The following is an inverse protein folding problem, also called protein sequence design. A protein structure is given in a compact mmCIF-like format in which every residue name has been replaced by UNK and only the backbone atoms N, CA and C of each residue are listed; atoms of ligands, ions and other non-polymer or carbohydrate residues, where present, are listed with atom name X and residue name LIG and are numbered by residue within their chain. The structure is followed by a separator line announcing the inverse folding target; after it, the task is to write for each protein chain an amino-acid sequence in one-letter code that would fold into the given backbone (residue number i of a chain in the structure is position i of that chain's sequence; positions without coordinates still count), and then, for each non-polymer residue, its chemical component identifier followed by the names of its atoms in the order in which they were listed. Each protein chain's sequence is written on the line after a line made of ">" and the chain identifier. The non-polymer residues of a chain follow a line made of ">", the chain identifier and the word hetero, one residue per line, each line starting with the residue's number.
data_IF_024316636548
#
_entry.id   IF_024316636548
#
_cell.length_a   1.000
_cell.length_b   1.000
_cell.length_c   1.000
_cell.angle_alpha   90.00
_cell.angle_beta   90.00
_cell.angle_gamma   90.00
#
_symmetry.space_group_name_H-M   'P 1'
#
loop_
_entity.id
_entity.type
_entity.pdbx_description
1 polymer ?
#
# COMPACT_ATOMS: atom_id res chain seq x y z
N UNK A 1 45.89 -25.45 20.08
CA UNK A 1 45.13 -26.30 21.14
C UNK A 1 43.29 -26.46 20.41
N UNK A 2 43.37 -27.65 19.71
CA UNK A 2 42.28 -28.58 19.13
C UNK A 2 41.55 -28.96 20.11
N UNK A 3 40.48 -28.50 20.58
CA UNK A 3 39.20 -29.65 21.46
C UNK A 3 38.57 -30.91 21.24
N UNK A 4 38.26 -31.93 21.04
CA UNK A 4 38.02 -32.95 19.85
C UNK A 4 36.79 -33.38 20.14
N UNK A 5 36.23 -33.78 19.08
CA UNK A 5 35.04 -34.64 18.59
C UNK A 5 35.23 -36.03 19.30
N UNK A 6 33.97 -35.98 20.10
CA UNK A 6 34.19 -37.48 21.20
C UNK A 6 32.94 -38.60 19.90
N UNK A 7 33.07 -39.82 19.50
CA UNK A 7 32.49 -40.32 18.76
C UNK A 7 31.72 -41.65 19.49
N UNK A 8 30.99 -42.06 20.02
CA UNK A 8 30.70 -43.42 20.46
C UNK A 8 29.36 -43.22 20.55
N UNK A 9 28.55 -44.18 19.03
CA UNK A 9 28.35 -45.86 19.31
C UNK A 9 27.08 -46.12 18.27
N UNK A 10 28.11 -46.85 17.38
CA UNK A 10 27.29 -48.18 16.50
C UNK A 10 26.98 -48.99 17.30
N UNK A 11 26.04 -49.78 16.55
CA UNK A 11 25.74 -51.35 16.66
C UNK A 11 24.45 -51.71 17.19
N UNK A 12 23.47 -51.78 16.12
CA UNK A 12 22.98 -53.07 16.13
C UNK A 12 21.76 -53.05 15.06
N UNK A 13 21.69 -53.45 13.75
CA UNK A 13 21.94 -55.03 13.37
C UNK A 13 20.21 -54.79 12.18
N UNK A 14 20.53 -54.64 11.41
CA UNK A 14 19.82 -55.42 10.13
C UNK A 14 18.93 -56.84 10.56
N UNK A 15 17.79 -57.08 9.69
CA UNK A 15 17.17 -58.16 8.95
C UNK A 15 15.67 -58.50 9.70
N UNK A 16 14.72 -58.00 8.54
CA UNK A 16 14.33 -59.32 7.81
C UNK A 16 13.14 -58.72 6.92
N UNK A 17 13.64 -58.74 5.34
CA UNK A 17 12.93 -58.88 4.45
C UNK A 17 12.27 -60.30 4.19
N UNK A 18 10.98 -60.36 3.25
CA UNK A 18 10.18 -61.50 2.65
C UNK A 18 9.34 -62.47 3.50
N UNK A 19 8.13 -62.48 2.82
CA UNK A 19 6.61 -63.37 2.69
C UNK A 19 5.44 -62.92 2.15
N UNK A 20 5.59 -62.98 0.96
CA UNK A 20 4.96 -63.90 0.18
C UNK A 20 3.75 -65.34 1.09
N UNK A 21 2.66 -65.15 0.53
CA UNK A 21 1.76 -65.06 -0.77
C UNK A 21 0.92 -66.36 -1.41
N UNK A 22 -0.19 -66.18 -1.63
CA UNK A 22 -0.95 -66.96 -2.12
C UNK A 22 -1.73 -68.01 -1.28
N UNK A 23 -3.00 -68.66 -1.35
CA UNK A 23 -3.82 -69.12 -3.05
C UNK A 23 -5.44 -68.48 -2.86
N UNK A 24 -5.88 -68.49 -3.70
CA UNK A 24 -6.85 -68.77 -4.71
C UNK A 24 -8.71 -69.46 -4.41
N UNK A 25 -9.50 -69.41 -5.10
CA UNK A 25 -10.19 -70.08 -5.97
C UNK A 25 -11.54 -69.80 -6.09
N UNK A 26 -11.95 -69.31 -7.69
CA UNK A 26 -12.85 -69.48 -8.55
C UNK A 26 -14.68 -68.66 -8.05
N UNK A 27 -15.42 -68.46 -9.02
CA UNK A 27 -16.11 -68.86 -10.36
C UNK A 27 -16.73 -68.41 -11.33
N UNK A 28 -16.51 -68.35 -12.37
CA UNK A 28 -17.52 -68.14 -13.94
C UNK A 28 -18.56 -67.46 -14.56
N UNK A 29 -18.11 -66.96 -15.57
CA UNK A 29 -19.04 -66.20 -16.82
C UNK A 29 -20.12 -67.56 -16.74
N UNK A 30 -21.77 -67.13 -17.37
CA UNK A 30 -21.94 -66.97 -18.67
C UNK A 30 -22.46 -65.75 -19.27
N UNK A 31 -22.17 -66.15 -20.67
CA UNK A 31 -22.35 -64.33 -22.08
C UNK A 31 -24.29 -64.75 -22.19
N UNK A 32 -24.91 -63.72 -22.24
CA UNK A 32 -25.89 -63.65 -23.11
C UNK A 32 -25.87 -62.91 -23.96
N UNK A 33 -26.20 -62.54 -25.38
CA UNK A 33 -26.35 -61.33 -26.62
C UNK A 33 -27.60 -60.40 -26.11
N UNK A 34 -27.81 -59.16 -25.96
CA UNK A 34 -28.47 -58.18 -26.53
C UNK A 34 -27.52 -57.01 -27.03
N UNK A 35 -27.69 -56.94 -28.31
CA UNK A 35 -27.34 -55.81 -29.49
C UNK A 35 -27.96 -54.95 -29.02
N UNK A 36 -27.14 -54.03 -28.57
CA UNK A 36 -27.93 -52.47 -28.30
C UNK A 36 -26.89 -51.22 -28.71
N UNK A 37 -26.45 -50.81 -29.87
CA UNK A 37 -26.49 -49.31 -30.21
C UNK A 37 -25.53 -48.74 -29.21
N UNK A 38 -24.03 -48.51 -29.45
CA UNK A 38 -23.32 -47.14 -29.56
C UNK A 38 -23.86 -45.99 -28.99
N UNK A 39 -24.29 -45.58 -27.76
CA UNK A 39 -24.66 -44.55 -27.23
C UNK A 39 -23.16 -43.93 -26.85
N UNK A 40 -22.30 -43.00 -28.17
CA UNK A 40 -21.57 -41.52 -27.83
C UNK A 40 -21.86 -41.71 -26.01
N UNK A 41 -20.86 -41.46 -25.09
CA UNK A 41 -20.80 -41.03 -24.14
C UNK A 41 -21.23 -39.49 -24.09
N UNK A 42 -22.31 -38.47 -23.85
CA UNK A 42 -22.61 -37.20 -23.81
C UNK A 42 -21.57 -36.55 -23.76
N UNK A 43 -20.38 -36.06 -24.30
CA UNK A 43 -19.78 -34.83 -24.25
C UNK A 43 -20.37 -33.67 -23.58
N UNK A 44 -20.11 -33.77 -22.00
CA UNK A 44 -20.55 -32.62 -21.07
C UNK A 44 -19.45 -31.86 -21.71
N UNK A 45 -19.66 -30.59 -23.12
CA UNK A 45 -19.66 -29.32 -23.30
C UNK A 45 -19.36 -28.83 -22.07
N UNK A 46 -18.66 -28.57 -20.97
CA UNK A 46 -18.40 -27.74 -20.26
C UNK A 46 -18.25 -25.79 -21.17
N UNK A 47 -19.77 -25.78 -20.94
CA UNK A 47 -19.54 -24.22 -21.54
C UNK A 47 -18.54 -23.06 -21.55
N UNK A 48 -17.75 -23.16 -22.54
CA UNK A 48 -16.80 -22.19 -22.38
C UNK A 48 -17.29 -20.91 -21.95
N UNK A 49 -17.06 -19.72 -21.00
CA UNK A 49 -17.84 -18.69 -20.76
C UNK A 49 -17.19 -18.02 -21.03
N UNK A 50 -18.87 -17.22 -22.04
CA UNK A 50 -18.66 -16.34 -22.64
C UNK A 50 -18.40 -14.88 -22.05
N UNK A 51 -17.04 -14.08 -22.66
CA UNK A 51 -16.18 -13.37 -21.75
C UNK A 51 -17.09 -11.83 -22.19
N UNK A 52 -17.40 -11.76 -23.20
CA UNK A 52 -18.21 -10.78 -23.58
C UNK A 52 -19.76 -10.58 -22.77
N UNK A 53 -20.37 -11.87 -22.17
CA UNK A 53 -21.07 -11.80 -21.37
C UNK A 53 -20.93 -11.17 -19.71
N UNK A 54 -19.78 -12.09 -19.60
CA UNK A 54 -18.94 -11.64 -18.27
C UNK A 54 -18.98 -10.05 -18.39
N UNK A 55 -18.11 -9.67 -18.90
CA UNK A 55 -17.47 -8.24 -19.79
C UNK A 55 -18.78 -7.58 -19.32
N UNK A 56 -19.99 -7.54 -20.25
CA UNK A 56 -20.86 -6.96 -19.90
C UNK A 56 -21.63 -6.69 -18.27
N UNK A 57 -21.93 -7.80 -17.97
CA UNK A 57 -22.35 -7.89 -16.46
C UNK A 57 -21.75 -7.46 -15.33
N UNK A 58 -20.30 -7.62 -15.37
CA UNK A 58 -19.29 -6.94 -14.58
C UNK A 58 -19.94 -5.52 -13.49
N UNK A 59 -19.83 -4.63 -14.23
CA UNK A 59 -19.91 -3.54 -13.81
C UNK A 59 -21.70 -3.98 -12.88
N UNK A 60 -22.58 -4.56 -13.05
CA UNK A 60 -23.67 -4.69 -12.36
C UNK A 60 -22.99 -5.90 -11.12
N UNK A 61 -22.03 -6.53 -10.96
CA UNK A 61 -21.94 -7.32 -10.03
C UNK A 61 -21.08 -6.66 -8.95
N UNK A 62 -19.88 -5.64 -9.37
CA UNK A 62 -19.24 -4.83 -8.63
C UNK A 62 -20.10 -3.97 -8.05
N UNK A 63 -21.51 -3.42 -8.40
CA UNK A 63 -22.03 -2.56 -8.17
C UNK A 63 -23.22 -3.37 -6.68
N UNK A 64 -23.59 -5.02 -6.87
CA UNK A 64 -24.02 -5.77 -5.88
C UNK A 64 -23.00 -5.90 -4.75
N UNK A 65 -21.95 -5.76 -4.67
CA UNK A 65 -21.24 -6.25 -3.60
C UNK A 65 -21.22 -5.25 -2.77
N UNK A 66 -21.71 -5.62 -1.29
CA UNK A 66 -21.97 -4.95 -0.60
C UNK A 66 -21.84 -5.73 0.98
N UNK A 67 -21.70 -5.05 2.10
CA UNK A 67 -21.66 -5.47 3.81
C UNK A 67 -22.05 -6.97 4.35
N UNK A 68 -22.55 -7.45 3.42
CA UNK A 68 -23.26 -8.64 3.43
C UNK A 68 -22.74 -10.13 2.42
N UNK A 69 -21.99 -9.39 1.54
CA UNK A 69 -21.49 -10.59 0.72
C UNK A 69 -20.00 -11.19 1.17
N UNK A 70 -19.53 -12.35 0.94
CA UNK A 70 -18.17 -12.77 1.86
C UNK A 70 -17.29 -12.53 0.54
N UNK A 71 -15.77 -12.51 0.98
CA UNK A 71 -14.44 -12.55 0.41
C UNK A 71 -14.71 -13.36 -1.09
N UNK A 72 -15.29 -14.52 -0.71
CA UNK A 72 -15.38 -15.48 -2.44
C UNK A 72 -16.41 -14.49 -3.36
N UNK A 73 -17.20 -13.79 -3.27
CA UNK A 73 -17.66 -13.03 -4.27
C UNK A 73 -16.90 -12.06 -4.63
N UNK A 74 -16.47 -10.87 -3.66
CA UNK A 74 -15.34 -10.35 -3.87
C UNK A 74 -14.06 -10.78 -5.31
N UNK A 75 -13.65 -11.56 -4.50
CA UNK A 75 -12.41 -12.79 -5.73
C UNK A 75 -12.77 -13.15 -6.89
N UNK A 76 -14.25 -13.46 -7.03
CA UNK A 76 -14.77 -13.71 -8.46
C UNK A 76 -14.95 -12.29 -9.13
N UNK A 77 -15.46 -11.70 -8.42
CA UNK A 77 -15.17 -10.36 -9.39
C UNK A 77 -14.41 -9.78 -9.49
N UNK A 78 -13.09 -9.99 -9.28
CA UNK A 78 -11.82 -9.79 -9.16
C UNK A 78 -11.21 -10.37 -10.48
N UNK A 79 -11.17 -12.15 -10.65
CA UNK A 79 -11.13 -13.17 -11.37
C UNK A 79 -11.99 -11.81 -12.86
N UNK A 80 -13.13 -11.66 -12.28
CA UNK A 80 -13.98 -11.51 -13.85
C UNK A 80 -13.24 -10.10 -14.11
N UNK A 81 -13.35 -8.97 -13.42
CA UNK A 81 -12.18 -8.02 -13.89
C UNK A 81 -10.85 -8.04 -14.77
N UNK A 82 -9.88 -9.22 -13.80
CA UNK A 82 -8.67 -9.83 -15.13
C UNK A 82 -8.79 -10.68 -16.51
N UNK A 83 -10.36 -10.87 -16.20
CA UNK A 83 -10.49 -11.48 -17.80
C UNK A 83 -10.97 -10.33 -18.52
N UNK A 84 -11.89 -9.31 -18.45
CA UNK A 84 -12.16 -8.26 -18.57
C UNK A 84 -10.62 -7.19 -19.31
N UNK A 85 -10.10 -6.79 -18.54
CA UNK A 85 -9.36 -5.27 -18.84
C UNK A 85 -8.33 -5.96 -20.11
N UNK A 86 -8.25 -6.81 -20.63
CA UNK A 86 -7.35 -7.02 -21.74
C UNK A 86 -8.51 -6.59 -22.92
N UNK A 87 -9.72 -6.37 -22.84
CA UNK A 87 -10.88 -6.32 -23.86
C UNK A 87 -10.96 -4.61 -23.68
N UNK A 88 -10.48 -4.03 -22.64
CA UNK A 88 -11.06 -2.96 -22.91
C UNK A 88 -10.20 -1.42 -23.03
N UNK A 89 -10.71 -0.65 -23.18
CA UNK A 89 -10.01 0.61 -23.62
C UNK A 89 -9.35 1.22 -22.66
N UNK A 90 -8.34 1.89 -22.77
CA UNK A 90 -7.62 2.79 -21.22
C UNK A 90 -8.97 3.50 -20.70
N UNK A 91 -9.34 4.54 -21.50
CA UNK A 91 -10.62 5.27 -20.59
C UNK A 91 -11.49 4.43 -20.36
N UNK A 92 -12.06 3.03 -20.36
CA UNK A 92 -12.84 1.78 -19.85
C UNK A 92 -11.99 1.57 -18.46
N UNK A 93 -10.64 1.11 -18.64
CA UNK A 93 -10.15 0.55 -17.84
C UNK A 93 -9.73 1.55 -16.51
N UNK A 94 -9.77 3.07 -16.61
CA UNK A 94 -10.24 4.04 -15.91
C UNK A 94 -11.14 3.95 -14.60
N UNK A 95 -12.12 3.97 -15.82
CA UNK A 95 -13.97 3.87 -15.32
C UNK A 95 -13.59 2.65 -14.19
N UNK A 96 -13.29 1.62 -14.82
CA UNK A 96 -13.51 0.15 -13.76
C UNK A 96 -12.55 0.25 -12.78
N UNK A 97 -11.51 0.70 -12.71
CA UNK A 97 -10.67 1.09 -11.66
C UNK A 97 -11.32 2.07 -10.40
N UNK A 98 -11.96 2.94 -10.85
CA UNK A 98 -12.94 3.48 -10.06
C UNK A 98 -13.74 3.21 -9.01
N UNK A 99 -14.90 1.98 -10.17
CA UNK A 99 -16.01 1.61 -9.77
C UNK A 99 -15.25 0.06 -8.89
N UNK A 100 -14.04 -0.57 -8.87
CA UNK A 100 -12.92 -1.09 -8.03
C UNK A 100 -13.09 -0.69 -6.92
N UNK A 101 -12.46 0.77 -6.54
CA UNK A 101 -12.66 1.08 -4.98
C UNK A 101 -14.16 1.59 -4.51
N UNK A 102 -14.82 1.93 -5.19
CA UNK A 102 -16.12 1.66 -5.09
C UNK A 102 -16.82 0.78 -4.19
N UNK A 103 -16.95 -0.51 -5.02
CA UNK A 103 -17.31 -1.74 -4.47
C UNK A 103 -16.38 -2.34 -3.30
N UNK A 104 -15.12 -1.92 -2.98
CA UNK A 104 -14.13 -2.70 -1.87
C UNK A 104 -14.87 -1.39 -0.69
N UNK A 105 -15.29 -0.21 -0.62
CA UNK A 105 -15.54 0.66 0.11
C UNK A 105 -16.92 0.26 0.92
N UNK A 106 -17.90 -0.48 -0.38
CA UNK A 106 -18.92 -0.92 -0.34
C UNK A 106 -19.03 -2.49 1.03
N UNK A 107 -17.89 -2.95 0.31
CA UNK A 107 -17.89 -4.17 0.90
C UNK A 107 -17.14 -3.91 2.49
N UNK A 108 -16.30 -3.28 2.62
CA UNK A 108 -15.46 -3.00 3.64
C UNK A 108 -16.08 -2.17 4.75
N UNK A 109 -17.54 -1.74 4.09
CA UNK A 109 -18.40 -0.87 5.33
C UNK A 109 -18.54 -1.76 6.68
N UNK A 110 -18.32 -0.95 7.69
CA UNK A 110 -19.17 -1.37 8.93
C UNK A 110 -19.76 -0.25 10.00
N UNK A 111 -20.64 -0.44 10.19
CA UNK A 111 -21.56 0.36 11.19
C UNK A 111 -20.97 -0.30 13.20
N UNK A 112 -20.07 0.64 13.32
CA UNK A 112 -20.45 0.05 14.71
C UNK A 112 -20.34 1.15 15.74
N UNK A 113 -21.16 0.92 16.69
CA UNK A 113 -20.81 2.15 17.84
C UNK A 113 -19.57 2.19 18.38
N UNK A 114 -19.25 3.58 19.76
CA UNK A 114 -18.03 3.80 19.90
C UNK A 114 -17.78 2.47 20.43
N UNK A 115 -18.41 1.92 21.40
CA UNK A 115 -18.02 0.99 22.16
C UNK A 115 -17.23 -0.46 21.15
N UNK A 116 -18.44 -0.33 20.21
CA UNK A 116 -17.72 -1.52 19.41
C UNK A 116 -16.44 -1.09 18.66
N UNK A 117 -16.04 0.03 18.19
CA UNK A 117 -15.22 0.55 17.87
C UNK A 117 -13.93 0.32 18.84
N UNK A 118 -13.81 0.76 20.37
CA UNK A 118 -13.08 0.88 21.25
C UNK A 118 -12.95 -0.74 21.52
N UNK A 119 -13.54 -1.68 21.42
CA UNK A 119 -13.76 -3.06 21.49
C UNK A 119 -12.90 -3.46 20.28
N UNK A 120 -12.74 -3.31 19.06
CA UNK A 120 -12.04 -3.54 17.80
C UNK A 120 -10.74 -2.94 18.26
N UNK A 121 -10.46 -2.18 18.13
CA UNK A 121 -9.10 -1.39 18.56
C UNK A 121 -8.11 -2.49 19.71
N UNK A 122 -8.94 -2.42 21.18
CA UNK A 122 -8.44 -3.24 21.82
C UNK A 122 -8.16 -4.39 21.45
N UNK A 123 -9.07 -5.33 20.88
CA UNK A 123 -8.77 -6.61 20.23
C UNK A 123 -7.55 -6.56 18.82
N UNK A 124 -7.07 -5.70 18.42
CA UNK A 124 -5.95 -5.49 17.09
C UNK A 124 -4.59 -5.50 18.00
N UNK A 125 -4.77 -4.53 18.82
CA UNK A 125 -3.62 -4.05 19.30
C UNK A 125 -3.31 -5.30 20.42
N UNK A 126 -4.35 -5.47 21.27
CA UNK A 126 -4.09 -6.55 22.08
C UNK A 126 -3.61 -7.39 21.87
N UNK A 127 -1.95 -7.81 21.48
CA UNK A 127 -1.40 -9.26 21.40
C UNK A 127 -1.46 -10.15 22.30
N UNK A 128 -2.76 -10.33 23.19
CA UNK A 128 -2.81 -11.13 24.41
C UNK A 128 -1.65 -12.46 24.27
N UNK A 129 -0.57 -12.66 24.89
CA UNK A 129 -0.23 -13.57 25.31
C UNK A 129 -0.74 -15.20 25.54
N UNK A 130 -2.26 -14.92 25.87
CA UNK A 130 -3.25 -16.40 26.41
C UNK A 130 -4.05 -16.07 25.27
N UNK A 131 -4.20 -17.46 24.15
CA UNK A 131 -5.18 -18.03 23.30
C UNK A 131 -6.75 -17.56 23.58
N UNK A 132 -6.77 -17.81 24.83
CA UNK A 132 -8.78 -17.92 25.56
C UNK A 132 -9.19 -16.78 25.49
N UNK A 133 -8.38 -15.59 26.37
CA UNK A 133 -8.88 -14.53 26.20
C UNK A 133 -8.63 -13.86 24.99
N UNK A 134 -8.04 -13.87 24.56
CA UNK A 134 -7.80 -13.47 22.73
C UNK A 134 -9.83 -14.06 22.07
N UNK A 135 -9.95 -15.59 21.93
CA UNK A 135 -10.92 -15.68 21.50
C UNK A 135 -12.00 -15.44 22.18
N UNK A 136 -12.38 -15.22 23.50
CA UNK A 136 -13.59 -14.55 24.36
C UNK A 136 -13.89 -13.18 23.69
N UNK A 137 -12.45 -12.81 23.36
CA UNK A 137 -12.62 -10.67 23.34
C UNK A 137 -13.06 -11.12 21.68
N UNK A 138 -12.89 -11.64 20.90
CA UNK A 138 -13.27 -11.87 19.11
C UNK A 138 -14.61 -12.21 19.20
N UNK A 139 -15.17 -13.08 20.01
CA UNK A 139 -16.22 -13.57 19.74
C UNK A 139 -17.57 -12.30 20.56
N UNK A 140 -16.73 -11.65 21.06
CA UNK A 140 -18.19 -10.13 21.93
C UNK A 140 -17.31 -8.88 20.13
N UNK A 141 -16.47 -9.14 19.26
CA UNK A 141 -16.64 -8.40 18.22
C UNK A 141 -17.93 -8.28 17.30
N UNK A 142 -17.79 -7.25 17.09
CA UNK A 142 -19.83 -7.22 15.51
C UNK A 142 -19.19 -8.43 14.67
N UNK A 143 -20.51 -9.09 14.17
CA UNK A 143 -20.04 -9.95 13.49
C UNK A 143 -19.31 -9.90 11.82
N UNK A 144 -19.61 -8.90 11.24
CA UNK A 144 -18.72 -8.34 9.77
C UNK A 144 -17.44 -8.24 10.24
N UNK A 145 -16.73 -7.66 11.72
CA UNK A 145 -15.64 -7.46 12.32
C UNK A 145 -15.03 -9.06 12.50
N UNK A 146 -15.51 -9.58 12.78
CA UNK A 146 -15.24 -11.45 12.82
C UNK A 146 -14.85 -11.86 11.54
N UNK A 147 -15.65 -12.03 10.83
CA UNK A 147 -16.55 -12.51 9.75
C UNK A 147 -14.63 -11.83 8.74
N UNK A 148 -14.24 -10.49 8.63
CA UNK A 148 -13.37 -9.80 7.92
C UNK A 148 -11.97 -10.28 8.37
N UNK A 149 -11.78 -10.11 9.95
CA UNK A 149 -10.49 -10.71 10.80
C UNK A 149 -10.26 -12.25 10.74
N UNK A 150 -11.26 -12.61 10.30
CA UNK A 150 -11.14 -14.14 9.78
C UNK A 150 -10.25 -14.45 8.33
N UNK A 151 -10.88 -13.58 7.04
CA UNK A 151 -10.72 -13.33 6.19
C UNK A 151 -9.16 -12.17 5.85
N UNK A 152 -8.71 -11.70 6.75
CA UNK A 152 -7.84 -10.60 6.94
C UNK A 152 -6.36 -11.14 5.98
N UNK A 153 -6.09 -10.65 4.64
CA UNK A 153 -4.87 -11.01 3.94
C UNK A 153 -5.47 -11.69 2.91
N UNK A 154 -6.59 -12.15 2.57
CA UNK A 154 -7.34 -12.93 1.45
C UNK A 154 -8.27 -11.42 0.80
N UNK A 155 -8.99 -11.58 -0.57
CA UNK A 155 -9.15 -10.62 -1.17
C UNK A 155 -8.67 -9.33 -0.95
N UNK A 156 -7.61 -9.03 -1.06
CA UNK A 156 -6.64 -7.92 -0.60
C UNK A 156 -7.15 -6.68 0.53
N UNK A 157 -7.41 -7.64 1.53
CA UNK A 157 -8.25 -6.79 2.76
C UNK A 157 -7.02 -6.90 3.45
N UNK A 158 -6.91 -5.52 4.23
CA UNK A 158 -6.16 -5.42 5.85
C UNK A 158 -6.48 -4.50 6.34
N UNK A 159 -5.76 -4.26 7.51
CA UNK A 159 -6.32 -3.25 8.57
C UNK A 159 -5.19 -2.25 8.13
N UNK A 160 -5.45 -0.76 8.66
CA UNK A 160 -4.80 0.82 8.62
C UNK A 160 -4.97 0.94 9.67
N UNK A 161 -3.93 1.76 10.80
CA UNK A 161 -3.88 2.88 11.41
C UNK A 161 -3.54 4.24 10.68
N UNK A 162 -3.84 3.86 9.78
CA UNK A 162 -3.34 5.67 9.24
C UNK A 162 -4.62 7.00 9.48
N UNK A 163 -5.36 6.62 9.76
CA UNK A 163 -6.16 7.95 9.64
C UNK A 163 -6.14 8.03 11.11
N UNK A 164 -6.67 9.72 11.39
CA UNK A 164 -6.72 10.15 12.90
C UNK A 164 -7.77 9.00 13.73
N UNK A 165 -7.17 8.52 15.05
CA UNK A 165 -7.83 7.68 15.57
C UNK A 165 -8.97 6.60 15.51
N UNK A 166 -8.30 6.09 14.56
CA UNK A 166 -9.38 4.80 14.59
C UNK A 166 -8.15 3.84 13.49
N UNK A 167 -8.31 2.42 14.44
CA UNK A 167 -7.99 1.23 12.96
C UNK A 167 -8.75 0.46 12.55
N UNK A 168 -8.71 0.78 10.91
CA UNK A 168 -10.04 0.49 10.40
C UNK A 168 -9.58 -0.74 9.03
N UNK A 169 -10.66 -1.42 8.13
CA UNK A 169 -10.51 -1.94 7.42
C UNK A 169 -9.96 -1.06 5.82
N UNK A 170 -8.93 -1.36 5.16
CA UNK A 170 -8.87 -0.59 4.21
C UNK A 170 -8.76 -2.38 2.78
N UNK A 171 -8.69 -1.51 1.65
CA UNK A 171 -8.59 -2.34 0.42
C UNK A 171 -6.89 -2.41 0.50
N UNK A 172 -6.07 -3.15 0.29
CA UNK A 172 -4.28 -3.11 -0.03
C UNK A 172 -3.87 -2.38 -1.10
N UNK A 173 -3.28 -1.32 -1.17
CA UNK A 173 -2.40 -0.47 -2.00
C UNK A 173 -2.04 -1.62 -3.19
N UNK A 174 -1.92 -2.89 -2.88
CA UNK A 174 -1.36 -3.95 -3.92
C UNK A 174 -2.23 -4.36 -4.65
N UNK A 175 -3.41 -4.11 -4.67
CA UNK A 175 -4.64 -5.03 -5.48
C UNK A 175 -4.78 -3.73 -6.73
N UNK A 176 -4.50 -2.94 -6.86
CA UNK A 176 -4.01 -2.19 -8.19
C UNK A 176 -3.06 -2.57 -9.25
N UNK A 177 -1.74 -2.79 -8.45
CA UNK A 177 -1.05 -2.86 -8.62
C UNK A 177 -0.76 -4.05 -9.13
N UNK A 178 -1.53 -5.27 -8.46
CA UNK A 178 -1.91 -6.94 -9.11
C UNK A 178 -3.03 -7.25 -10.09
N UNK A 179 -3.88 -6.51 -10.18
CA UNK A 179 -5.51 -6.36 -10.54
C UNK A 179 -5.38 -5.95 -11.82
N UNK A 180 -4.62 -4.47 -11.96
CA UNK A 180 -4.96 -3.48 -12.97
C UNK A 180 -3.75 -3.11 -14.01
N UNK A 181 -2.67 -2.99 -13.23
CA UNK A 181 -1.06 -2.44 -13.61
C UNK A 181 -0.74 -3.31 -14.94
N UNK A 182 -0.77 -4.74 -15.22
CA UNK A 182 -0.11 -5.95 -15.71
C UNK A 182 -1.03 -5.46 -17.66
N UNK A 183 -2.31 -4.60 -17.35
CA UNK A 183 -2.99 -4.56 -18.34
C UNK A 183 -3.12 -2.89 -18.78
N UNK A 184 -2.07 -1.84 -18.12
CA UNK A 184 -2.32 -0.63 -18.40
C UNK A 184 -1.07 -0.19 -19.56
N UNK A 185 -0.90 1.03 -19.96
CA UNK A 185 -0.09 1.83 -20.87
C UNK A 185 1.26 1.68 -19.45
N UNK A 186 2.58 1.95 -19.98
CA UNK A 186 3.57 2.29 -19.15
C UNK A 186 3.60 3.16 -18.05
N UNK A 187 2.99 4.61 -18.29
CA UNK A 187 2.92 5.95 -17.97
C UNK A 187 1.46 5.68 -16.54
N UNK A 188 0.28 4.62 -16.47
CA UNK A 188 -0.22 4.14 -15.90
C UNK A 188 0.15 3.15 -14.85
N UNK A 189 0.45 2.16 -15.34
CA UNK A 189 1.39 0.43 -14.66
C UNK A 189 2.62 1.45 -13.74
N UNK A 190 3.39 2.27 -14.23
CA UNK A 190 4.60 2.64 -13.48
C UNK A 190 4.24 3.38 -12.09
N UNK A 191 3.22 4.23 -12.32
CA UNK A 191 2.22 5.24 -10.97
C UNK A 191 2.16 4.38 -10.36
N UNK A 192 0.49 3.45 -10.69
CA UNK A 192 0.48 2.47 -9.93
C UNK A 192 1.06 1.66 -9.03
N UNK A 193 2.45 0.93 -9.64
CA UNK A 193 3.37 -0.25 -9.00
C UNK A 193 3.90 0.53 -7.86
N UNK A 194 4.48 2.00 -8.42
CA UNK A 194 5.15 2.36 -7.23
C UNK A 194 4.38 3.07 -6.04
N UNK A 195 3.08 3.67 -6.27
CA UNK A 195 2.62 4.30 -5.19
C UNK A 195 2.30 2.90 -4.23
N UNK A 196 1.89 1.59 -5.06
CA UNK A 196 1.33 0.81 -4.21
C UNK A 196 2.21 0.11 -3.22
N UNK A 197 3.41 0.12 -3.70
CA UNK A 197 4.85 -0.58 -2.78
C UNK A 197 5.18 0.87 -1.98
N UNK A 198 5.03 2.35 -2.34
CA UNK A 198 5.73 3.14 -1.52
C UNK A 198 4.25 2.98 -0.17
N UNK A 199 2.94 2.92 -0.52
CA UNK A 199 1.92 3.10 0.42
C UNK A 199 1.69 1.59 1.26
N UNK A 200 2.78 0.72 0.87
CA UNK A 200 2.78 -0.65 1.76
C UNK A 200 3.71 -0.31 3.02
N UNK A 201 4.10 0.82 3.42
CA UNK A 201 4.44 0.99 3.91
C UNK A 201 4.11 2.68 4.51
N UNK A 202 3.21 2.94 5.39
CA UNK A 202 2.24 3.53 5.96
C UNK A 202 3.23 5.14 6.04
N UNK A 203 2.79 6.20 5.06
CA UNK A 203 3.38 7.32 5.86
C UNK A 203 3.34 7.84 7.26
N UNK A 204 2.01 7.16 7.79
CA UNK A 204 2.10 7.85 9.15
C UNK A 204 1.48 6.60 10.11
N UNK A 205 2.08 6.41 11.40
CA UNK A 205 1.71 5.11 12.16
C UNK A 205 1.88 6.14 13.36
N UNK A 206 0.45 5.99 14.13
CA UNK A 206 -0.17 6.63 15.50
C UNK A 206 0.82 8.10 15.59
N UNK A 207 -0.16 8.31 14.27
CA UNK A 207 0.08 9.66 14.24
C UNK A 207 1.63 10.95 13.89
N UNK A 208 2.62 9.70 13.76
CA UNK A 208 3.93 10.34 13.65
C UNK A 208 4.42 10.08 12.28
N UNK A 209 5.26 10.69 11.25
CA UNK A 209 6.11 10.26 10.25
C UNK A 209 6.78 8.71 10.48
N UNK A 210 6.38 7.86 9.52
CA UNK A 210 6.75 6.15 9.53
C UNK A 210 7.41 5.94 8.49
N UNK A 211 8.04 7.19 8.13
CA UNK A 211 9.45 7.28 6.59
C UNK A 211 10.72 7.67 7.36
N UNK A 212 11.61 6.90 6.67
CA UNK A 212 12.94 7.40 7.18
C UNK A 212 13.57 8.31 6.14
N UNK A 213 14.31 9.53 6.42
CA UNK A 213 15.01 10.45 5.46
C UNK A 213 15.19 9.72 3.90
N UNK A 214 16.31 8.82 4.46
CA UNK A 214 16.74 7.89 2.83
C UNK A 214 15.46 7.34 2.03
N UNK A 215 14.20 6.76 2.43
CA UNK A 215 13.10 6.56 1.86
C UNK A 215 12.17 7.54 1.56
N UNK A 216 12.15 8.29 1.76
CA UNK A 216 11.30 9.83 1.97
C UNK A 216 12.52 10.83 0.37
N UNK A 217 13.70 10.78 0.58
CA UNK A 217 14.16 11.05 -1.03
C UNK A 217 14.65 10.07 -1.70
N UNK A 218 14.24 9.17 -1.48
CA UNK A 218 14.36 7.56 -2.84
C UNK A 218 12.81 8.10 -3.52
N UNK A 219 11.27 8.17 -2.54
CA UNK A 219 10.32 8.33 -2.87
C UNK A 219 10.11 10.07 -3.80
N UNK A 220 10.90 11.19 -3.36
CA UNK A 220 10.97 12.28 -4.24
C UNK A 220 11.77 12.29 -5.32
N UNK A 221 12.55 11.79 -5.13
CA UNK A 221 13.76 11.42 -6.15
C UNK A 221 12.81 10.68 -7.84
N UNK A 222 11.83 9.58 -7.26
CA UNK A 222 11.43 8.77 -8.14
C UNK A 222 10.22 9.34 -8.72
N UNK A 223 9.02 10.42 -8.09
CA UNK A 223 8.26 11.47 -8.73
C UNK A 223 8.73 12.76 -9.30
N UNK A 224 9.95 12.64 -9.19
CA UNK A 224 10.91 13.87 -10.25
C UNK A 224 11.03 13.44 -11.40
N UNK A 225 11.99 11.98 -11.50
CA UNK A 225 12.30 11.71 -12.81
C UNK A 225 10.65 10.43 -13.28
N UNK A 226 9.62 10.53 -13.11
CA UNK A 226 8.17 9.99 -13.30
C UNK A 226 7.88 11.48 -14.14
N UNK A 227 8.22 12.29 -13.77
CA UNK A 227 8.08 13.33 -14.37
C UNK A 227 8.45 13.65 -15.44
N UNK A 228 9.60 13.46 -15.43
CA UNK A 228 10.35 14.07 -16.62
C UNK A 228 9.89 12.61 -18.40
N UNK A 229 10.17 11.52 -17.26
CA UNK A 229 9.79 10.45 -18.40
C UNK A 229 8.44 10.44 -19.02
N UNK A 230 7.77 10.60 -18.49
CA UNK A 230 6.17 11.10 -18.55
C UNK A 230 5.48 11.81 -18.49
N UNK A 231 5.46 13.27 -19.40
CA UNK A 231 5.15 14.29 -19.11
C UNK A 231 3.72 14.81 -19.47
N UNK A 232 2.98 13.72 -20.21
CA UNK A 232 2.02 13.81 -20.81
C UNK A 232 1.21 12.35 -19.91
N UNK A 233 1.33 12.28 -18.87
CA UNK A 233 0.38 11.11 -18.29
C UNK A 233 -0.52 11.82 -17.72
N UNK A 234 -1.63 11.08 -17.62
CA UNK A 234 -2.95 11.24 -16.71
C UNK A 234 -2.49 11.94 -15.60
N UNK A 235 -1.50 11.37 -15.07
CA UNK A 235 -1.07 11.11 -13.58
C UNK A 235 -0.66 12.37 -13.16
N UNK A 236 -0.44 13.55 -14.18
CA UNK A 236 0.60 14.23 -13.83
C UNK A 236 0.38 15.33 -13.18
N UNK A 237 -0.81 15.79 -12.29
CA UNK A 237 -0.94 16.47 -11.29
C UNK A 237 -0.60 15.43 -9.83
N UNK A 238 -0.63 14.50 -9.74
CA UNK A 238 -0.66 13.09 -8.43
C UNK A 238 0.68 13.25 -8.19
N UNK A 239 1.56 12.79 -9.63
CA UNK A 239 3.24 12.70 -9.31
C UNK A 239 3.91 14.15 -9.05
N UNK A 240 3.20 15.55 -9.56
CA UNK A 240 3.52 16.37 -8.78
C UNK A 240 3.45 16.90 -7.49
N UNK A 241 1.60 16.49 -6.94
CA UNK A 241 1.87 16.47 -5.56
C UNK A 241 2.65 15.77 -4.41
N UNK A 242 2.94 14.80 -5.29
CA UNK A 242 3.59 13.96 -4.58
C UNK A 242 5.58 13.94 -4.54
N UNK A 243 6.01 14.68 -5.38
CA UNK A 243 7.25 15.24 -5.26
C UNK A 243 7.45 16.19 -4.44
N UNK A 244 6.00 16.85 -4.39
CA UNK A 244 6.13 17.99 -3.74
C UNK A 244 6.11 17.54 -1.93
N UNK A 245 5.13 16.97 -1.92
CA UNK A 245 4.42 16.19 -0.76
C UNK A 245 6.17 15.59 0.27
N UNK A 246 6.79 14.76 -0.88
CA UNK A 246 7.97 13.99 -0.30
C UNK A 246 9.12 14.53 -0.01
N UNK A 247 9.38 16.05 -0.98
CA UNK A 247 10.62 17.34 -0.68
C UNK A 247 10.22 18.02 0.53
N UNK A 248 8.85 18.42 0.73
CA UNK A 248 8.54 19.31 2.19
C UNK A 248 9.05 18.31 2.87
N UNK A 249 8.61 16.98 3.09
CA UNK A 249 8.81 16.20 4.41
C UNK A 249 10.47 16.24 4.42
N UNK A 250 11.38 15.37 3.56
CA UNK A 250 12.58 15.66 3.56
C UNK A 250 13.65 16.91 4.39
N UNK A 251 12.96 17.98 3.87
CA UNK A 251 13.51 19.49 4.23
C UNK A 251 12.30 20.19 5.80
N UNK A 252 11.76 19.62 5.63
CA UNK A 252 10.77 20.22 6.44
C UNK A 252 10.58 19.58 7.85
N UNK A 253 10.31 18.58 7.46
CA UNK A 253 9.57 17.19 8.00
C UNK A 253 8.00 17.65 8.73
N UNK A 254 7.48 17.29 9.61
CA UNK A 254 5.69 17.91 9.78
C UNK A 254 5.92 18.41 11.09
N UNK A 255 4.61 18.79 11.52
CA UNK A 255 4.55 19.83 12.34
C UNK A 255 4.59 19.12 13.64
N UNK A 256 4.16 17.72 13.35
CA UNK A 256 4.60 17.17 14.40
C UNK A 256 5.99 16.67 15.12
N UNK A 257 6.42 16.66 13.83
CA UNK A 257 7.65 15.47 13.62
C UNK A 257 9.29 16.62 12.89
N UNK A 258 9.22 17.99 13.28
CA UNK A 258 9.94 18.47 12.39
C UNK A 258 11.31 18.01 12.56
N UNK A 259 12.34 18.31 11.35
CA UNK A 259 13.39 18.09 10.95
C UNK A 259 14.82 19.14 11.77
N UNK A 260 13.75 20.09 12.42
CA UNK A 260 14.60 21.39 13.22
C UNK A 260 13.45 21.99 13.40
N UNK A 261 13.82 22.68 14.56
CA UNK A 261 12.62 23.96 15.48
C UNK A 261 12.99 25.19 14.61
N UNK A 262 14.36 25.43 14.61
CA UNK A 262 14.54 27.06 14.29
C UNK A 262 15.73 26.73 13.71
N UNK A 263 15.99 26.06 12.48
CA UNK A 263 17.11 25.78 11.31
C UNK A 263 18.36 26.78 11.87
N UNK A 264 18.45 27.20 12.71
CA UNK A 264 19.81 28.15 12.83
C UNK A 264 21.20 27.51 12.93
N UNK A 265 21.79 26.12 12.43
CA UNK A 265 22.82 25.87 11.61
C UNK A 265 22.90 24.45 11.88
N UNK A 266 23.33 23.64 11.52
CA UNK A 266 23.66 21.91 10.89
C UNK A 266 23.45 21.41 12.07
N UNK A 267 23.77 21.56 13.40
CA UNK A 267 23.67 21.24 14.58
C UNK A 267 21.95 21.10 15.13
N UNK A 268 21.30 21.91 15.24
CA UNK A 268 19.93 21.78 14.84
C UNK A 268 18.89 21.05 14.21
N UNK A 269 19.78 20.28 13.06
CA UNK A 269 18.92 19.69 12.30
C UNK A 269 18.96 18.19 12.27
N UNK A 270 18.14 17.37 12.27
CA UNK A 270 18.30 15.89 12.60
C UNK A 270 19.38 15.44 11.95
N UNK A 271 20.22 14.25 12.60
CA UNK A 271 21.30 13.81 12.18
C UNK A 271 21.23 12.74 10.98
N UNK A 272 19.80 11.92 11.04
CA UNK A 272 19.70 11.44 9.84
C UNK A 272 19.23 12.11 8.42
N UNK A 273 18.12 13.21 9.04
CA UNK A 273 18.21 13.89 7.67
C UNK A 273 19.40 14.96 7.09
N UNK A 274 19.96 15.39 7.96
CA UNK A 274 21.22 15.99 7.29
C UNK A 274 22.10 15.15 6.30
N UNK A 275 22.67 13.73 6.99
CA UNK A 275 23.45 12.92 6.46
C UNK A 275 22.69 12.52 5.07
N UNK A 276 21.23 12.33 4.61
CA UNK A 276 20.62 12.63 3.51
C UNK A 276 20.44 13.33 2.58
N UNK A 277 20.49 14.87 3.13
CA UNK A 277 20.28 15.73 2.67
C UNK A 277 21.69 16.55 2.30
N UNK A 278 23.07 16.05 2.78
CA UNK A 278 24.39 16.30 2.77
C UNK A 278 24.57 15.55 1.25
N UNK A 279 24.40 13.87 1.42
CA UNK A 279 24.74 13.08 0.46
C UNK A 279 24.43 13.88 -1.19
N UNK A 280 22.82 13.88 -1.06
CA UNK A 280 22.20 14.87 -2.88
C UNK A 280 23.05 15.75 -2.40
N UNK A 281 23.22 16.96 -1.93
CA UNK A 281 23.89 17.95 -2.41
C UNK A 281 25.57 17.90 -3.04
N UNK A 282 25.79 16.44 -2.88
CA UNK A 282 27.12 16.95 -3.73
C UNK A 282 26.61 15.70 -4.83
N UNK A 283 25.58 15.58 -5.05
CA UNK A 283 25.26 14.76 -6.75
C UNK A 283 24.84 16.06 -7.48
N UNK A 284 24.59 15.71 -8.81
CA UNK A 284 24.15 16.91 -9.64
C UNK A 284 22.85 16.60 -10.17
N UNK A 285 21.97 15.61 -9.99
CA UNK A 285 21.00 15.16 -10.44
C UNK A 285 19.44 15.40 -10.34
N UNK A 286 19.19 16.44 -11.10
CA UNK A 286 17.88 16.95 -10.95
C UNK A 286 17.68 17.79 -10.34
N UNK A 287 15.98 18.47 -9.69
CA UNK A 287 15.36 19.17 -8.52
C UNK A 287 15.88 18.74 -7.48
N UNK A 288 15.84 17.96 -7.11
CA UNK A 288 16.13 17.55 -5.23
C UNK A 288 17.61 17.86 -4.80
N UNK A 289 18.41 17.48 -5.98
CA UNK A 289 19.77 18.03 -5.47
C UNK A 289 20.17 19.18 -5.49
N UNK A 290 19.65 20.12 -6.41
CA UNK A 290 19.63 21.28 -6.37
C UNK A 290 18.60 22.04 -5.50
N UNK A 291 17.84 21.54 -4.42
CA UNK A 291 17.23 21.91 -3.66
C UNK A 291 17.90 21.79 -1.97
N UNK A 292 18.53 20.27 -2.26
CA UNK A 292 19.73 20.51 -1.26
C UNK A 292 20.47 21.05 -0.98
N UNK A 293 21.29 21.49 -2.06
CA UNK A 293 22.79 22.25 -2.23
C UNK A 293 22.47 24.07 -1.19
N UNK A 294 20.83 24.41 -2.25
CA UNK A 294 19.98 25.16 -1.50
C UNK A 294 20.02 25.21 -0.17
N UNK A 295 19.43 24.18 0.78
CA UNK A 295 19.12 23.91 2.12
C UNK A 295 20.91 24.12 2.86
N UNK A 296 21.60 23.42 2.38
CA UNK A 296 23.51 23.36 3.04
C UNK A 296 23.46 25.07 2.96
N UNK A 297 23.22 25.78 2.01
CA UNK A 297 23.15 26.77 1.92
C UNK A 297 22.89 27.91 3.09
N UNK A 298 21.54 27.69 3.02
CA UNK A 298 20.48 28.29 3.73
C UNK A 298 20.79 28.20 5.21
N UNK A 299 20.70 27.22 5.47
CA UNK A 299 21.75 26.60 6.97
C UNK A 299 23.09 27.01 7.37
N UNK A 300 23.54 27.51 6.71
CA UNK A 300 25.16 28.26 7.02
C UNK A 300 24.85 29.57 6.88
N UNK A 301 23.76 30.25 6.58
CA UNK A 301 23.18 31.69 6.60
C UNK A 301 23.22 32.75 7.92
N UNK A 302 23.87 33.51 8.43
CA UNK A 302 22.92 34.16 9.30
C UNK A 302 21.62 34.70 8.96
N UNK A 303 20.97 35.14 10.31
CA UNK A 303 19.39 35.68 9.87
C UNK A 303 19.75 36.64 9.05
N UNK A 304 20.63 37.40 9.33
CA UNK A 304 20.96 38.91 8.37
C UNK A 304 21.23 39.01 6.80
N UNK A 305 22.39 37.67 6.87
CA UNK A 305 22.21 37.11 5.52
C UNK A 305 20.84 36.62 4.72
N UNK A 306 20.20 35.80 5.39
CA UNK A 306 18.35 35.30 4.97
C UNK A 306 17.67 36.76 4.69
N UNK A 307 17.58 37.53 5.80
CA UNK A 307 17.13 38.79 4.95
C UNK A 307 17.65 39.54 3.93
N UNK A 308 18.84 39.48 3.81
CA UNK A 308 19.42 40.24 2.27
C UNK A 308 19.03 39.40 1.00
N UNK A 309 18.94 37.91 1.41
CA UNK A 309 19.42 37.23 0.05
C UNK A 309 17.51 36.50 -0.31
N UNK A 310 17.02 36.68 0.79
CA UNK A 310 15.95 35.76 0.56
C UNK A 310 14.77 36.58 1.07
N UNK A 311 13.91 37.22 -0.17
CA UNK A 311 13.09 38.41 -0.23
C UNK A 311 11.44 38.06 -0.24
N UNK A 312 11.05 37.37 1.28
CA UNK A 312 9.31 37.47 1.48
C UNK A 312 9.21 38.47 1.47
N UNK A 313 7.47 38.64 0.72
CA UNK A 313 6.81 39.80 0.69
C UNK A 313 6.37 40.55 1.85
N UNK A 314 6.07 41.63 1.87
CA UNK A 314 6.47 42.57 2.88
C UNK A 314 5.41 42.70 4.19
N UNK A 315 3.93 42.11 3.23
CA UNK A 315 2.65 41.71 3.45
C UNK A 315 3.27 40.35 4.64
N UNK A 316 3.43 39.54 4.32
CA UNK A 316 4.29 38.39 4.78
C UNK A 316 5.34 38.65 5.98
N UNK A 317 5.78 39.06 5.51
CA UNK A 317 6.95 39.70 7.39
C UNK A 317 6.61 40.40 8.07
N UNK A 318 5.37 41.15 8.06
CA UNK A 318 4.58 41.96 8.63
C UNK A 318 4.13 40.93 9.74
N UNK A 319 3.41 39.85 8.90
CA UNK A 319 2.44 39.54 9.44
C UNK A 319 3.21 37.96 10.43
N UNK A 320 4.60 37.92 10.24
CA UNK A 320 5.11 36.90 10.63
C UNK A 320 6.47 37.76 11.95
N UNK A 321 6.66 38.95 11.94
CA UNK A 321 7.16 39.78 12.75
C UNK A 321 7.67 39.33 13.77
N UNK A 322 6.51 39.07 14.70
CA UNK A 322 6.63 38.67 16.07
C UNK A 322 6.86 36.62 16.34
N UNK A 323 7.05 35.67 15.23
CA UNK A 323 6.62 34.91 14.67
C UNK A 323 8.14 33.98 14.23
N UNK A 324 9.18 34.41 14.83
CA UNK A 324 10.86 34.13 14.21
C UNK A 324 10.48 32.70 13.45
N UNK A 325 10.10 31.71 14.07
CA UNK A 325 10.22 30.32 13.95
C UNK A 325 9.44 30.03 12.45
N UNK A 326 8.32 30.75 12.08
CA UNK A 326 7.46 30.65 11.00
C UNK A 326 7.87 31.37 10.06
N UNK A 327 8.78 32.97 9.99
CA UNK A 327 9.39 33.69 9.27
C UNK A 327 10.49 32.70 9.00
N UNK A 328 11.47 32.09 9.67
CA UNK A 328 12.71 31.19 9.33
C UNK A 328 11.89 30.06 8.12
N UNK A 329 10.87 29.20 8.55
CA UNK A 329 10.04 28.49 7.31
C UNK A 329 9.81 28.99 6.36
N UNK A 330 8.99 30.75 6.40
CA UNK A 330 8.72 31.34 5.10
C UNK A 330 9.69 31.54 3.98
N UNK A 331 11.10 31.96 4.28
CA UNK A 331 11.98 31.76 3.94
C UNK A 331 12.05 31.11 3.75
N UNK A 332 12.95 29.44 4.29
CA UNK A 332 13.06 27.79 3.58
C UNK A 332 12.53 27.89 2.37
N UNK A 333 11.05 27.84 2.82
CA UNK A 333 10.53 27.53 1.68
C UNK A 333 10.18 28.35 0.19
N UNK A 334 10.46 29.57 0.60
CA UNK A 334 10.48 30.35 -0.84
C UNK A 334 12.25 29.91 -1.41
N UNK A 335 12.79 29.83 -0.47
CA UNK A 335 14.56 29.68 -1.13
C UNK A 335 14.63 28.39 -1.70
N UNK A 336 14.19 27.06 -1.11
CA UNK A 336 13.88 26.06 -1.79
C UNK A 336 12.53 25.80 -2.94
N UNK A 337 11.88 26.96 -3.06
CA UNK A 337 10.75 26.33 -3.74
C UNK A 337 9.82 25.56 -3.60
N UNK A 338 9.95 25.60 -2.44
CA UNK A 338 8.58 24.39 -1.66
C UNK A 338 7.63 25.22 -1.49
N UNK A 339 6.34 24.00 -1.80
CA UNK A 339 5.01 24.11 -1.19
C UNK A 339 4.31 23.39 -0.12
N UNK A 340 4.61 23.59 1.22
CA UNK A 340 4.64 22.63 2.23
C UNK A 340 3.23 22.33 2.53
N UNK A 341 2.74 20.64 1.95
CA UNK A 341 1.60 20.19 2.79
C UNK A 341 0.80 20.36 4.08
N UNK A 342 0.17 20.57 4.35
CA UNK A 342 -0.72 20.50 5.24
C UNK A 342 -1.20 18.98 5.83
N UNK A 343 -0.28 18.09 6.12
CA UNK A 343 -1.27 16.34 6.50
C UNK A 343 -2.18 16.27 6.76
N UNK A 344 -3.03 17.35 7.59
CA UNK A 344 -4.21 17.49 8.54
C UNK A 344 -5.25 17.51 7.93
N UNK A 345 -4.71 18.84 6.82
CA UNK A 345 -6.24 19.08 6.15
C UNK A 345 -5.99 18.71 4.57
N UNK A 346 -5.70 17.61 4.20
CA UNK A 346 -5.08 17.41 2.44
C UNK A 346 -6.24 16.58 2.19
N UNK A 347 -6.75 17.37 0.88
CA UNK A 347 -8.00 17.34 0.43
C UNK A 347 -8.08 15.85 -0.54
N UNK A 348 -6.89 15.82 -1.06
CA UNK A 348 -6.33 14.81 -1.57
C UNK A 348 -5.47 13.88 -0.79
N UNK A 349 -6.08 12.33 -0.98
CA UNK A 349 -5.25 11.62 -0.25
C UNK A 349 -4.53 10.34 -1.40
N UNK A 350 -3.27 10.60 -1.05
CA UNK A 350 -2.46 9.71 -2.49
C UNK A 350 -1.35 8.69 -1.74
N UNK A 351 -1.78 8.30 0.11
CA UNK A 351 -0.81 7.69 0.75
C UNK A 351 -1.82 6.65 1.11
N UNK A 352 -2.72 6.42 1.08
CA UNK A 352 -3.36 5.04 1.62
C UNK A 352 -3.94 3.81 0.46
N UNK A 353 -3.82 4.35 -0.88
CA UNK A 353 -3.91 3.51 -2.17
C UNK A 353 -2.95 3.76 -3.44
N UNK A 354 -3.16 3.01 -4.13
CA UNK A 354 -2.32 2.92 -5.08
C UNK A 354 -2.77 4.13 -6.61
N UNK A 355 -3.58 4.97 -6.32
CA UNK A 355 -3.86 6.14 -7.09
C UNK A 355 -4.40 7.38 -5.61
N UNK A 356 -4.47 8.56 -6.20
CA UNK A 356 -4.55 9.49 -5.89
C UNK A 356 -6.58 9.54 -5.62
N UNK A 357 -7.09 9.72 -4.66
CA UNK A 357 -8.83 10.34 -4.80
C UNK A 357 -8.90 11.29 -3.76
N UNK A 358 -9.86 12.30 -3.99
CA UNK A 358 -10.20 13.30 -3.57
C UNK A 358 -10.61 12.62 -2.43
N UNK A 359 -10.47 13.57 -0.63
CA UNK A 359 -10.95 12.63 0.83
C UNK A 359 -12.62 12.88 0.96
#
# INVERSE_FOLDING_TARGET
>A
MKFPRNPIHYLISSILVVLSGLVVVACQKPTTDIVQESKEAPKTENPVPDLTQICQNLKNEMLAINPQRTTLAIEQVNQDIRMCLPLLKSAEQMELMHQSKKMYQQFLQIDRTSEQQQAFETYVLDQAAYPTIQQNKFEQLNLRDQYLLRHKGQAYIELTDQTEDAINYRRSPQYLAKVFAPYLQAPEQVFIENLAEQNAQPLFKNNKLNLEPDEIAKRAKFWQEYLVTYPNTIFLHDARFLKNAYSSLLFLGTEGSPISMNFENQNDIDASSWLVIEHLSKTNEGELSVQAKKFIQFVQMTPEQRQQKIQISEKERLKLENRPQLLVLSQLNQYLNLSPIDFKHVKKDCFSDAICSNT
#
